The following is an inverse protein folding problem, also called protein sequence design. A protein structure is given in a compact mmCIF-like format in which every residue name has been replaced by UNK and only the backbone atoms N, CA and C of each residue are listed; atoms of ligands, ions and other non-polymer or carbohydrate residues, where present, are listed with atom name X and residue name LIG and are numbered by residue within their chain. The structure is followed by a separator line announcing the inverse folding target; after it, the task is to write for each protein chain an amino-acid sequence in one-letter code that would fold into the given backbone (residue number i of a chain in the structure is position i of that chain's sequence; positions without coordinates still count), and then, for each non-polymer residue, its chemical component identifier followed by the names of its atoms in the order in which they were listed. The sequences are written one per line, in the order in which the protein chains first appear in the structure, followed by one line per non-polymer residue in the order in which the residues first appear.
data_IF_214278573125
#
_entry.id   IF_214278573125
#
_cell.length_a   1.000
_cell.length_b   1.000
_cell.length_c   1.000
_cell.angle_alpha   90.00
_cell.angle_beta   90.00
_cell.angle_gamma   90.00
#
_symmetry.space_group_name_H-M   'P 1'
#
loop_
_entity.id
_entity.type
_entity.pdbx_description
1 polymer ?
#
# COMPACT_ATOMS: atom_id res chain seq x y z
N UNK A 1 44.28 -97.35 -15.30
CA UNK A 1 45.12 -96.86 -13.49
C UNK A 1 44.63 -95.33 -13.51
N UNK A 2 43.98 -95.10 -12.61
CA UNK A 2 44.15 -94.51 -11.13
C UNK A 2 45.38 -93.36 -10.80
N UNK A 3 44.59 -92.49 -10.74
CA UNK A 3 44.26 -92.01 -8.93
C UNK A 3 44.00 -90.77 -9.09
N UNK A 4 43.06 -90.23 -8.61
CA UNK A 4 42.71 -89.25 -7.47
C UNK A 4 43.46 -88.31 -7.11
N UNK A 5 43.13 -87.12 -6.63
CA UNK A 5 41.65 -86.23 -5.86
C UNK A 5 41.98 -84.93 -5.37
N UNK A 6 40.50 -83.85 -5.79
CA UNK A 6 39.58 -83.10 -4.47
C UNK A 6 40.30 -81.81 -4.65
N UNK A 7 39.12 -80.51 -5.25
CA UNK A 7 38.55 -79.70 -4.55
C UNK A 7 39.59 -78.31 -3.92
N UNK A 8 39.31 -77.02 -4.30
CA UNK A 8 38.30 -76.43 -3.91
C UNK A 8 38.02 -74.94 -4.64
N UNK A 9 37.23 -74.35 -4.84
CA UNK A 9 37.09 -73.12 -4.41
C UNK A 9 37.29 -72.01 -5.15
N UNK A 10 36.68 -70.96 -5.69
CA UNK A 10 37.14 -69.18 -6.39
C UNK A 10 36.31 -68.48 -7.35
N UNK A 11 35.24 -68.28 -7.39
CA UNK A 11 34.37 -66.67 -7.12
C UNK A 11 34.12 -66.55 -8.93
N UNK A 12 32.85 -66.00 -9.40
CA UNK A 12 32.75 -65.67 -10.43
C UNK A 12 33.00 -64.16 -10.34
N UNK A 13 33.48 -63.50 -11.14
CA UNK A 13 33.41 -62.10 -11.94
C UNK A 13 33.63 -62.15 -13.30
N UNK A 14 32.23 -61.25 -14.18
CA UNK A 14 31.23 -61.04 -15.22
C UNK A 14 31.83 -59.41 -15.34
N UNK A 15 32.51 -58.98 -16.39
CA UNK A 15 32.76 -57.77 -16.84
C UNK A 15 32.10 -56.37 -16.63
N UNK A 16 32.27 -55.50 -16.24
CA UNK A 16 32.18 -54.39 -16.61
C UNK A 16 32.49 -53.63 -17.86
N UNK A 17 32.12 -52.85 -18.87
CA UNK A 17 31.97 -52.01 -19.68
C UNK A 17 31.68 -50.93 -19.27
N UNK A 18 32.97 -49.85 -19.16
CA UNK A 18 33.08 -48.81 -18.63
C UNK A 18 32.75 -47.88 -19.88
N UNK A 19 31.37 -46.94 -18.83
CA UNK A 19 30.75 -46.01 -19.63
C UNK A 19 31.82 -44.85 -18.96
N UNK A 20 32.07 -43.78 -20.22
CA UNK A 20 32.30 -42.53 -19.82
C UNK A 20 31.50 -41.65 -19.24
N UNK A 21 31.21 -40.78 -18.10
CA UNK A 21 30.72 -40.13 -18.12
C UNK A 21 30.99 -38.78 -18.54
N UNK A 22 30.43 -37.88 -19.46
CA UNK A 22 30.77 -36.50 -19.95
C UNK A 22 29.46 -35.63 -19.04
N UNK A 23 30.86 -34.72 -18.05
CA UNK A 23 30.75 -33.85 -17.23
C UNK A 23 30.39 -32.55 -18.20
N UNK A 24 29.25 -32.71 -18.36
CA UNK A 24 28.79 -31.02 -19.24
C UNK A 24 28.37 -29.92 -18.14
N UNK A 25 29.59 -29.69 -17.10
CA UNK A 25 29.15 -28.83 -16.27
C UNK A 25 30.46 -27.65 -16.37
N UNK A 26 30.20 -27.05 -17.83
CA UNK A 26 30.85 -25.46 -17.65
C UNK A 26 29.62 -24.68 -18.89
N UNK A 27 29.11 -23.86 -18.19
CA UNK A 27 28.19 -23.02 -19.01
C UNK A 27 27.65 -22.07 -17.80
N UNK A 28 27.52 -21.88 -16.72
CA UNK A 28 26.91 -20.18 -16.28
C UNK A 28 28.31 -19.57 -16.22
N UNK A 29 28.62 -18.85 -16.95
CA UNK A 29 29.11 -17.41 -16.55
C UNK A 29 28.61 -16.60 -15.39
N UNK A 30 29.42 -16.50 -14.46
CA UNK A 30 28.96 -15.80 -13.42
C UNK A 30 28.79 -14.06 -13.33
N UNK A 31 27.14 -13.88 -13.84
CA UNK A 31 26.63 -12.41 -13.56
C UNK A 31 27.01 -11.87 -12.94
N UNK A 32 27.80 -10.74 -12.92
CA UNK A 32 28.03 -9.69 -11.71
C UNK A 32 27.23 -9.37 -10.38
N UNK A 33 26.78 -10.12 -9.57
CA UNK A 33 26.20 -9.84 -8.40
C UNK A 33 26.72 -8.49 -7.56
N UNK A 34 26.29 -7.40 -8.32
CA UNK A 34 25.94 -6.16 -7.77
C UNK A 34 25.22 -6.37 -6.57
N UNK A 35 25.78 -6.49 -5.41
CA UNK A 35 25.12 -6.63 -4.18
C UNK A 35 24.81 -4.87 -3.66
N UNK A 36 24.58 -4.15 -4.53
CA UNK A 36 24.08 -2.96 -3.97
C UNK A 36 23.29 -3.18 -2.60
N UNK A 37 23.87 -3.16 -1.53
CA UNK A 37 23.26 -2.82 -0.39
C UNK A 37 21.46 -1.96 -0.16
N UNK A 38 20.76 -2.74 0.19
CA UNK A 38 19.69 -1.90 -0.29
C UNK A 38 19.60 -0.94 1.78
N UNK A 39 19.73 -0.15 1.85
CA UNK A 39 19.50 0.66 3.15
C UNK A 39 18.90 -0.04 3.86
N UNK A 40 18.41 -0.38 5.22
CA UNK A 40 17.61 -0.37 6.40
C UNK A 40 17.07 1.10 6.39
N UNK A 41 15.60 0.95 6.38
CA UNK A 41 14.85 2.27 6.35
C UNK A 41 14.47 2.92 7.91
N UNK A 42 15.21 3.84 8.17
CA UNK A 42 14.52 4.38 9.66
C UNK A 42 13.75 5.31 9.38
N UNK A 43 12.64 5.62 9.96
CA UNK A 43 11.90 6.90 9.50
C UNK A 43 11.28 7.38 10.72
N UNK A 44 11.10 8.88 11.31
CA UNK A 44 10.48 9.08 12.19
C UNK A 44 9.37 10.27 12.12
N UNK A 45 8.42 10.39 12.40
CA UNK A 45 7.45 11.47 12.08
C UNK A 45 7.82 12.57 12.41
N UNK A 46 7.45 13.83 11.72
CA UNK A 46 7.84 14.67 12.29
C UNK A 46 6.51 15.73 11.92
N UNK A 47 6.32 17.19 13.09
CA UNK A 47 5.48 18.05 13.11
C UNK A 47 5.60 19.02 11.72
N UNK A 48 4.42 18.88 10.85
CA UNK A 48 4.34 19.71 9.71
C UNK A 48 3.16 20.86 10.12
N UNK A 49 2.12 20.75 10.55
CA UNK A 49 1.31 21.78 11.29
C UNK A 49 0.59 21.15 12.57
N UNK A 50 1.01 22.33 13.57
CA UNK A 50 0.05 21.74 14.92
C UNK A 50 -0.69 23.24 15.31
N UNK A 51 -1.92 23.22 14.71
CA UNK A 51 -2.50 23.90 15.89
C UNK A 51 -3.94 23.97 16.51
N UNK A 52 -4.82 24.67 17.35
CA UNK A 52 -5.67 24.22 18.28
C UNK A 52 -6.30 25.38 18.58
N UNK A 53 -7.48 25.48 19.00
CA UNK A 53 -8.08 26.92 19.32
C UNK A 53 -9.58 26.61 19.52
N UNK A 54 -10.38 26.86 21.01
CA UNK A 54 -11.41 27.04 21.41
C UNK A 54 -11.80 28.60 20.96
N UNK A 55 -12.75 28.85 20.47
CA UNK A 55 -13.49 30.15 20.33
C UNK A 55 -14.95 30.09 21.03
N UNK A 56 -15.62 30.47 22.12
CA UNK A 56 -16.24 29.88 23.03
C UNK A 56 -16.53 27.79 22.91
N UNK A 57 -17.66 27.87 22.79
CA UNK A 57 -17.88 26.48 22.77
C UNK A 57 -17.59 25.81 21.46
N UNK A 58 -17.03 26.47 20.21
CA UNK A 58 -16.15 25.62 19.00
C UNK A 58 -15.00 25.44 19.12
N UNK A 59 -14.07 24.80 18.60
CA UNK A 59 -12.87 24.12 18.64
C UNK A 59 -12.30 24.13 17.22
N UNK A 60 -10.77 24.40 16.66
CA UNK A 60 -10.66 23.75 15.81
C UNK A 60 -9.07 22.94 16.19
N UNK A 61 -8.41 21.70 15.70
CA UNK A 61 -7.31 21.19 15.71
C UNK A 61 -7.03 20.38 14.56
N UNK A 62 -5.90 21.01 14.36
CA UNK A 62 -4.89 20.09 12.95
C UNK A 62 -3.64 20.02 13.71
N UNK A 63 -3.34 18.46 12.97
CA UNK A 63 -2.39 16.96 13.69
C UNK A 63 -2.12 17.10 12.39
N UNK A 64 -1.21 17.86 11.68
CA UNK A 64 -0.78 17.14 10.26
C UNK A 64 1.10 16.94 10.68
N UNK A 65 1.45 15.63 10.47
CA UNK A 65 3.30 15.11 10.21
C UNK A 65 3.70 15.23 9.04
N UNK A 66 4.66 15.13 9.32
CA UNK A 66 5.67 14.67 7.64
C UNK A 66 6.60 13.32 8.06
N UNK A 67 7.76 13.03 7.58
CA UNK A 67 8.00 11.95 7.52
C UNK A 67 9.84 12.48 7.28
N UNK A 68 10.77 12.16 8.06
CA UNK A 68 11.96 12.14 7.96
C UNK A 68 11.97 10.98 7.91
N UNK A 69 13.28 10.57 6.62
CA UNK A 69 14.03 9.22 6.78
C UNK A 69 14.95 9.61 6.72
N UNK A 70 16.16 8.39 6.42
CA UNK A 70 17.64 8.20 6.14
C UNK A 70 18.16 7.66 4.58
N UNK A 71 16.49 8.47 3.84
CA UNK A 71 16.44 8.13 2.79
C UNK A 71 15.70 9.26 1.96
N UNK A 72 17.19 10.34 1.67
CA UNK A 72 16.09 11.74 1.60
C UNK A 72 14.87 12.08 0.69
N UNK A 73 15.17 11.04 -0.57
CA UNK A 73 14.49 10.89 -1.72
C UNK A 73 12.69 10.61 -1.56
N UNK A 74 12.66 10.34 -0.57
CA UNK A 74 11.18 9.99 0.03
C UNK A 74 10.63 10.94 1.27
N UNK A 75 11.35 11.85 1.63
CA UNK A 75 10.92 13.03 2.64
C UNK A 75 10.16 13.87 1.14
N UNK A 76 10.41 14.54 0.20
CA UNK A 76 9.19 15.06 -0.20
C UNK A 76 8.14 14.59 -0.98
N UNK A 77 7.96 13.38 -0.74
CA UNK A 77 6.55 13.07 -0.78
C UNK A 77 5.50 13.28 0.34
N UNK A 78 5.68 13.22 1.40
CA UNK A 78 5.09 12.82 2.44
C UNK A 78 5.20 14.28 2.75
N UNK A 79 6.14 15.34 2.83
CA UNK A 79 6.15 16.79 2.70
C UNK A 79 5.18 17.44 1.65
N UNK A 80 5.17 16.76 0.70
CA UNK A 80 4.37 17.50 -0.47
C UNK A 80 2.85 16.96 -0.39
N UNK A 81 2.50 15.54 0.42
CA UNK A 81 1.28 15.22 0.61
C UNK A 81 0.88 16.10 1.93
N UNK A 82 1.31 16.06 3.18
CA UNK A 82 0.92 17.18 4.03
C UNK A 82 0.89 18.80 3.94
N UNK A 83 1.58 19.02 2.83
CA UNK A 83 1.67 20.85 2.05
C UNK A 83 0.37 20.56 1.18
N UNK A 84 0.13 19.82 0.46
CA UNK A 84 -1.54 19.97 0.26
C UNK A 84 -2.59 19.72 0.35
N UNK A 85 -2.50 19.35 1.97
CA UNK A 85 -4.08 19.36 2.21
C UNK A 85 -4.11 20.82 2.79
N UNK A 86 -3.36 22.23 2.72
CA UNK A 86 -3.20 22.96 3.26
C UNK A 86 -4.03 24.09 2.16
N UNK A 87 -5.64 23.73 2.11
CA UNK A 87 -6.30 24.22 1.15
C UNK A 87 -7.07 25.48 1.52
N UNK A 88 -7.61 26.29 0.71
CA UNK A 88 -8.01 27.57 1.08
C UNK A 88 -9.69 26.89 1.18
N UNK A 89 -10.27 27.82 1.82
CA UNK A 89 -12.20 27.57 2.10
C UNK A 89 -12.22 28.46 2.43
N UNK A 90 -13.73 29.04 1.31
CA UNK A 90 -14.27 29.93 1.99
C UNK A 90 -15.92 29.76 1.70
N UNK A 91 -17.02 30.14 2.57
CA UNK A 91 -18.29 30.04 2.66
C UNK A 91 -19.15 30.84 1.66
N UNK A 92 -18.13 32.19 1.69
CA UNK A 92 -18.81 33.20 0.89
C UNK A 92 -18.33 33.93 -0.25
N UNK A 93 -17.07 32.58 -0.86
CA UNK A 93 -16.81 32.93 -1.91
C UNK A 93 -17.14 31.70 -3.08
N UNK A 94 -17.21 32.40 -4.57
CA UNK A 94 -17.64 31.27 -5.79
C UNK A 94 -16.32 30.19 -6.10
N UNK A 95 -16.57 29.43 -6.29
CA UNK A 95 -15.75 28.26 -6.76
C UNK A 95 -13.99 28.60 -7.45
N UNK A 96 -14.65 29.78 -8.66
CA UNK A 96 -13.72 30.40 -9.24
C UNK A 96 -12.84 30.81 -8.65
N UNK A 97 -13.28 31.79 -7.29
CA UNK A 97 -12.72 32.46 -6.83
C UNK A 97 -11.62 32.05 -5.47
N UNK A 98 -12.20 30.81 -5.07
CA UNK A 98 -11.45 29.58 -4.09
C UNK A 98 -10.30 28.90 -4.95
N UNK A 99 -10.27 28.81 -6.44
CA UNK A 99 -9.12 28.40 -7.26
C UNK A 99 -8.55 29.17 -7.41
N UNK A 100 -8.64 30.52 -7.44
CA UNK A 100 -7.70 31.37 -7.82
C UNK A 100 -6.65 31.90 -7.08
N UNK A 101 -7.58 31.68 -5.23
CA UNK A 101 -7.02 32.14 -4.41
C UNK A 101 -5.99 31.08 -4.01
N UNK A 102 -6.50 29.32 -4.25
CA UNK A 102 -5.89 28.29 -4.16
C UNK A 102 -4.38 28.34 -5.19
N UNK A 103 -4.42 28.55 -6.15
CA UNK A 103 -3.41 28.98 -7.37
C UNK A 103 -2.14 29.92 -6.85
N UNK A 104 -2.70 31.18 -5.91
CA UNK A 104 -1.79 31.81 -5.08
C UNK A 104 -1.45 31.58 -3.94
N UNK A 105 -1.77 30.67 -3.10
CA UNK A 105 -1.45 29.47 -1.91
C UNK A 105 -0.45 28.95 -2.48
N UNK A 106 -0.52 28.19 -3.93
CA UNK A 106 0.50 26.81 -4.17
C UNK A 106 1.73 27.43 -4.44
N UNK A 107 2.01 29.09 -4.63
CA UNK A 107 3.02 29.56 -4.90
C UNK A 107 3.94 30.05 -3.74
N UNK A 108 3.55 29.72 -2.55
CA UNK A 108 3.49 30.39 -1.31
C UNK A 108 5.09 29.84 -0.49
N UNK A 109 5.37 30.19 0.06
CA UNK A 109 6.80 28.77 0.77
C UNK A 109 5.94 28.78 1.68
N UNK A 110 6.43 27.42 2.97
CA UNK A 110 5.69 26.63 3.27
C UNK A 110 5.07 27.55 4.62
N UNK A 111 6.28 28.18 5.26
CA UNK A 111 5.94 29.09 6.60
C UNK A 111 4.97 29.91 6.69
N UNK A 112 4.57 30.21 5.54
CA UNK A 112 3.67 31.22 5.16
C UNK A 112 2.78 30.54 4.76
N UNK A 113 2.69 29.58 3.87
CA UNK A 113 1.16 28.81 3.51
C UNK A 113 0.33 28.26 5.15
N UNK A 114 1.20 27.98 5.61
CA UNK A 114 0.84 26.97 7.34
C UNK A 114 0.63 28.48 7.67
N UNK A 115 0.65 29.84 8.12
CA UNK A 115 0.22 31.05 8.53
C UNK A 115 -1.30 31.24 7.80
N UNK A 116 -1.15 31.34 7.21
CA UNK A 116 -2.25 31.77 5.95
C UNK A 116 -3.24 30.57 5.90
N UNK A 117 -3.06 29.14 5.83
CA UNK A 117 -3.86 28.03 6.22
C UNK A 117 -4.89 28.52 8.35
N UNK A 118 -3.85 28.37 8.93
CA UNK A 118 -4.52 28.63 10.12
C UNK A 118 -5.32 30.27 10.29
N UNK A 119 -4.75 30.80 10.00
CA UNK A 119 -5.61 32.50 9.79
C UNK A 119 -7.45 32.01 8.94
N UNK A 120 -6.70 31.31 7.50
CA UNK A 120 -8.30 31.21 7.36
C UNK A 120 -8.88 30.05 7.74
N UNK A 121 -8.44 29.12 8.89
CA UNK A 121 -9.44 28.15 9.28
C UNK A 121 -10.08 29.44 10.77
N UNK A 122 -9.27 30.00 11.24
CA UNK A 122 -9.67 30.96 12.48
C UNK A 122 -10.90 31.97 11.62
N UNK A 123 -11.06 32.43 10.43
CA UNK A 123 -11.82 33.32 10.01
C UNK A 123 -13.42 32.62 9.47
N UNK A 124 -13.01 30.93 9.62
CA UNK A 124 -14.76 30.07 9.54
C UNK A 124 -15.01 30.05 10.92
N UNK A 125 -14.63 30.82 11.94
CA UNK A 125 -15.24 30.68 13.16
C UNK A 125 -15.55 32.41 13.79
N UNK A 126 -15.26 33.04 12.92
CA UNK A 126 -16.12 34.52 12.98
C UNK A 126 -17.21 34.94 12.48
N UNK A 127 -17.52 34.09 11.94
CA UNK A 127 -18.87 34.44 11.11
C UNK A 127 -19.93 33.74 11.78
N UNK A 128 -21.03 34.95 12.36
CA UNK A 128 -22.20 34.32 13.54
C UNK A 128 -23.54 33.98 12.46
N UNK A 129 -23.30 33.58 11.14
CA UNK A 129 -24.31 32.40 10.51
C UNK A 129 -23.16 31.50 9.86
N UNK A 130 -23.48 30.11 9.84
CA UNK A 130 -22.84 28.76 9.37
C UNK A 130 -21.97 28.88 9.56
N UNK A 131 -21.35 28.91 10.85
CA UNK A 131 -19.87 28.23 11.61
C UNK A 131 -20.25 26.62 11.80
N UNK A 132 -19.05 25.87 11.13
CA UNK A 132 -18.74 24.91 11.66
C UNK A 132 -18.44 24.90 13.59
N UNK A 133 -19.32 23.66 13.77
CA UNK A 133 -19.53 23.33 15.02
C UNK A 133 -18.30 22.85 16.22
N UNK A 134 -17.06 22.65 14.92
CA UNK A 134 -15.19 22.46 14.81
C UNK A 134 -14.77 22.05 13.69
N UNK A 135 -14.04 22.13 13.61
CA UNK A 135 -13.20 21.63 12.63
C UNK A 135 -11.57 20.98 12.60
N UNK A 136 -11.00 19.83 12.07
CA UNK A 136 -10.68 19.14 12.57
C UNK A 136 -9.63 18.70 11.12
N UNK A 137 -8.22 18.39 11.49
CA UNK A 137 -7.80 17.97 10.20
C UNK A 137 -6.41 17.17 10.56
N UNK A 138 -6.62 15.88 10.19
CA UNK A 138 -5.23 15.06 10.49
C UNK A 138 -4.47 14.35 9.47
N UNK A 139 -3.81 14.23 9.24
CA UNK A 139 -2.54 13.28 8.34
C UNK A 139 -1.37 13.21 9.14
N UNK A 140 -1.01 11.70 9.35
CA UNK A 140 -0.13 10.95 10.42
C UNK A 140 0.41 9.54 9.47
N UNK A 141 1.12 9.99 8.46
CA UNK A 141 2.21 9.18 8.01
C UNK A 141 3.28 8.38 8.83
N UNK A 142 3.41 7.10 8.41
CA UNK A 142 4.10 6.46 9.30
C UNK A 142 4.95 5.32 8.58
N UNK A 143 6.28 5.00 8.84
CA UNK A 143 6.64 3.61 8.19
C UNK A 143 6.14 2.51 8.80
N UNK A 144 5.59 1.51 7.72
CA UNK A 144 4.69 0.61 8.35
C UNK A 144 5.93 -0.89 8.31
N UNK A 145 6.56 -1.33 7.26
CA UNK A 145 7.62 -2.13 7.10
C UNK A 145 8.56 -1.96 6.43
N UNK A 146 9.41 -2.88 5.87
CA UNK A 146 10.63 -3.08 4.93
C UNK A 146 10.57 -4.38 4.77
N UNK A 147 10.80 -4.97 3.35
CA UNK A 147 10.72 -6.17 3.14
C UNK A 147 12.00 -6.09 1.81
N UNK A 148 13.15 -6.68 2.18
CA UNK A 148 14.10 -6.35 1.05
C UNK A 148 14.54 -5.02 0.10
N UNK A 149 13.83 -4.46 -0.70
CA UNK A 149 14.02 -3.42 -1.78
C UNK A 149 12.81 -2.83 -1.35
N UNK A 150 11.68 -3.21 -0.79
CA UNK A 150 10.00 -2.30 -0.90
C UNK A 150 10.05 -2.00 0.74
N UNK A 151 10.30 -0.43 0.86
CA UNK A 151 9.74 0.01 1.78
C UNK A 151 8.53 0.60 1.94
N UNK A 152 7.62 0.06 2.76
CA UNK A 152 6.08 0.28 3.02
C UNK A 152 5.90 1.63 3.69
N UNK A 153 4.86 2.22 3.54
CA UNK A 153 4.11 3.24 4.57
C UNK A 153 3.12 3.50 4.61
N UNK A 154 2.21 4.26 5.36
CA UNK A 154 1.15 4.44 5.22
C UNK A 154 0.60 5.79 6.18
N UNK A 155 -0.65 6.45 5.67
CA UNK A 155 -1.25 7.81 6.17
C UNK A 155 -2.25 7.64 6.33
N UNK A 156 -2.68 8.10 7.83
CA UNK A 156 -4.22 7.81 8.10
C UNK A 156 -4.87 9.93 8.03
N UNK A 157 -5.44 9.63 7.51
CA UNK A 157 -5.88 11.06 6.90
C UNK A 157 -7.65 11.25 7.65
N UNK A 158 -8.08 12.34 8.16
CA UNK A 158 -9.00 12.62 8.57
C UNK A 158 -9.78 13.96 8.65
N UNK A 159 -10.29 14.50 8.08
CA UNK A 159 -10.55 16.33 7.72
C UNK A 159 -12.77 15.77 8.09
N UNK A 160 -12.89 16.84 9.44
CA UNK A 160 -14.39 17.26 9.63
C UNK A 160 -13.88 18.82 9.41
N UNK A 161 -14.93 19.56 8.67
CA UNK A 161 -14.93 20.60 8.44
C UNK A 161 -16.50 21.39 8.47
N UNK A 162 -17.16 20.37 9.18
CA UNK A 162 -18.81 20.90 9.58
C UNK A 162 -19.44 19.81 9.26
N UNK A 163 -20.73 19.37 9.32
CA UNK A 163 -21.74 18.61 8.71
C UNK A 163 -21.79 17.56 9.91
N UNK A 164 -22.63 16.55 8.99
CA UNK A 164 -22.80 15.48 10.23
C UNK A 164 -21.87 14.23 10.61
N UNK A 165 -20.81 13.98 9.68
CA UNK A 165 -19.33 13.14 10.24
C UNK A 165 -17.89 13.90 9.71
N UNK A 166 -16.91 13.59 9.98
CA UNK A 166 -15.73 13.89 8.85
C UNK A 166 -15.64 12.47 8.22
N UNK A 167 -14.67 12.94 6.74
CA UNK A 167 -14.37 11.90 6.10
C UNK A 167 -13.07 11.36 6.62
N UNK A 168 -12.64 9.80 6.38
CA UNK A 168 -11.24 9.66 6.87
C UNK A 168 -10.49 8.39 5.55
N UNK A 169 -9.54 8.34 5.51
CA UNK A 169 -9.00 7.39 4.79
C UNK A 169 -7.52 7.01 5.14
N UNK A 170 -6.86 5.62 4.63
CA UNK A 170 -5.77 5.32 4.86
C UNK A 170 -5.18 5.33 3.44
N UNK A 171 -3.99 5.78 3.65
CA UNK A 171 -3.46 5.55 2.33
C UNK A 171 -1.69 4.79 2.53
N UNK A 172 -1.29 4.16 1.50
CA UNK A 172 -0.14 3.06 1.29
C UNK A 172 0.56 3.52 0.01
N UNK A 173 1.91 3.72 0.85
CA UNK A 173 2.74 4.16 -0.42
C UNK A 173 4.02 2.96 0.01
N UNK A 174 3.92 2.26 -1.22
CA UNK A 174 5.12 1.37 -1.89
C UNK A 174 6.46 1.75 -2.11
N UNK A 175 7.63 2.13 -1.74
CA UNK A 175 8.99 2.78 -2.61
C UNK A 175 9.66 1.24 -3.00
N UNK A 176 10.01 1.34 -3.95
CA UNK A 176 11.16 0.53 -4.33
C UNK A 176 12.63 1.04 -4.30
N UNK A 177 13.98 0.56 -3.36
CA UNK A 177 14.76 1.51 -3.28
C UNK A 177 15.39 1.03 -3.89
N UNK A 178 15.67 0.21 -4.34
CA UNK A 178 16.34 -0.41 -5.62
C UNK A 178 16.32 0.57 -7.21
N UNK A 179 15.51 1.09 -7.69
CA UNK A 179 14.92 1.48 -8.72
C UNK A 179 14.47 3.06 -8.08
N UNK A 180 14.40 3.52 -7.17
CA UNK A 180 14.11 4.12 -6.48
C UNK A 180 12.63 5.36 -6.70
N UNK A 181 11.16 4.41 -6.95
CA UNK A 181 10.25 4.75 -7.28
C UNK A 181 9.07 4.12 -6.21
N UNK A 182 8.56 5.54 -6.12
CA UNK A 182 6.68 5.45 -6.12
C UNK A 182 6.37 3.90 -6.27
N UNK A 183 6.08 2.85 -6.28
CA UNK A 183 5.21 2.11 -6.88
C UNK A 183 4.09 2.17 -7.37
N UNK A 184 3.12 2.23 -8.29
CA UNK A 184 2.23 2.21 -9.20
C UNK A 184 1.16 0.37 -8.94
N UNK A 185 0.28 0.37 -9.36
CA UNK A 185 0.08 -0.83 -9.26
C UNK A 185 0.48 -1.45 -10.72
N UNK A 186 0.56 -1.01 -12.16
CA UNK A 186 1.31 -1.68 -13.11
C UNK A 186 2.74 -1.69 -12.86
N UNK A 187 3.15 -1.16 -11.61
CA UNK A 187 4.39 -1.15 -11.93
C UNK A 187 5.08 -2.58 -10.94
N UNK A 188 3.91 -3.33 -10.71
CA UNK A 188 4.19 -4.48 -10.32
C UNK A 188 3.56 -5.37 -10.89
N UNK A 189 2.53 -5.35 -11.57
CA UNK A 189 2.07 -6.67 -12.50
C UNK A 189 3.02 -6.80 -13.56
N UNK A 190 2.96 -8.04 -14.01
CA UNK A 190 3.74 -8.48 -15.46
C UNK A 190 2.68 -8.10 -16.97
N UNK A 191 3.31 -7.40 -17.61
CA UNK A 191 2.98 -7.31 -18.44
C UNK A 191 1.83 -7.50 -19.53
N UNK A 192 0.74 -7.12 -19.75
CA UNK A 192 -0.88 -7.70 -19.63
C UNK A 192 -1.62 -8.47 -18.93
N UNK A 193 -1.01 -8.08 -17.42
CA UNK A 193 -2.19 -8.88 -16.77
C UNK A 193 -2.90 -8.02 -15.67
N UNK A 194 -3.21 -7.25 -16.54
CA UNK A 194 -4.31 -6.22 -15.88
C UNK A 194 -5.76 -7.17 -15.69
N UNK A 195 -6.14 -7.41 -17.23
CA UNK A 195 -7.18 -8.43 -16.80
C UNK A 195 -7.76 -9.33 -15.50
N UNK A 196 -6.36 -10.04 -15.67
CA UNK A 196 -6.08 -11.40 -14.72
C UNK A 196 -6.32 -10.81 -13.06
N UNK A 197 -5.49 -9.53 -12.92
CA UNK A 197 -5.51 -8.87 -11.85
C UNK A 197 -7.16 -8.16 -11.40
N UNK A 198 -7.75 -7.61 -12.23
CA UNK A 198 -9.13 -7.47 -12.02
C UNK A 198 -10.31 -8.55 -11.88
N UNK A 199 -10.20 -9.58 -12.29
CA UNK A 199 -10.55 -10.93 -12.33
C UNK A 199 -10.48 -11.67 -10.47
N UNK A 200 -9.15 -11.44 -10.39
CA UNK A 200 -8.52 -11.67 -8.43
C UNK A 200 -9.44 -10.98 -8.08
N UNK A 201 -9.35 -9.51 -8.59
CA UNK A 201 -9.76 -8.30 -7.13
C UNK A 201 -11.58 -8.56 -6.93
N UNK A 202 -11.80 -8.97 -8.20
CA UNK A 202 -13.41 -9.01 -7.92
C UNK A 202 -13.58 -10.26 -6.55
N UNK A 203 -12.80 -11.56 -7.20
CA UNK A 203 -13.05 -12.39 -6.58
C UNK A 203 -12.73 -12.82 -5.29
N UNK A 204 -11.63 -11.44 -4.90
CA UNK A 204 -11.15 -11.06 -3.44
C UNK A 204 -12.20 -10.21 -2.32
N UNK A 205 -13.30 -9.29 -3.69
CA UNK A 205 -14.41 -9.22 -3.03
C UNK A 205 -15.37 -9.87 -2.82
N UNK A 206 -15.74 -11.27 -3.64
CA UNK A 206 -16.29 -12.33 -2.90
C UNK A 206 -16.38 -12.69 -2.13
N UNK A 207 -14.90 -12.89 -1.61
CA UNK A 207 -13.95 -13.63 -0.06
C UNK A 207 -14.79 -12.76 0.72
N UNK A 208 -14.27 -11.28 0.80
CA UNK A 208 -15.01 -10.23 1.83
C UNK A 208 -16.24 -10.39 2.06
N UNK A 209 -17.21 -10.46 0.85
CA UNK A 209 -18.69 -11.01 1.20
C UNK A 209 -18.71 -12.14 1.81
N UNK A 210 -18.50 -12.84 1.59
CA UNK A 210 -18.33 -14.42 2.49
C UNK A 210 -18.04 -14.36 3.74
N UNK A 211 -16.86 -13.46 4.06
CA UNK A 211 -16.36 -13.41 5.73
C UNK A 211 -16.73 -12.62 6.34
N UNK A 212 -16.52 -11.45 5.58
CA UNK A 212 -16.53 -10.13 6.60
C UNK A 212 -18.14 -9.70 6.52
N UNK A 213 -18.57 -9.95 5.87
CA UNK A 213 -20.24 -9.77 6.14
C UNK A 213 -21.14 -11.19 6.39
N UNK A 214 -20.35 -12.28 6.87
CA UNK A 214 -20.69 -13.14 7.26
C UNK A 214 -21.95 -14.23 6.14
N UNK A 215 -21.68 -14.14 5.21
CA UNK A 215 -22.57 -14.96 3.81
C UNK A 215 -21.98 -16.18 3.75
N UNK A 216 -21.81 -17.05 4.31
CA UNK A 216 -21.02 -18.22 4.09
C UNK A 216 -21.45 -18.90 2.86
N UNK A 217 -22.38 -18.67 2.20
CA UNK A 217 -23.25 -19.71 1.60
C UNK A 217 -22.87 -18.76 0.29
N UNK A 218 -22.16 -19.56 -0.79
CA UNK A 218 -21.46 -18.97 -2.36
C UNK A 218 -22.45 -18.81 -2.73
N UNK A 219 -23.62 -18.97 -3.54
CA UNK A 219 -24.66 -18.56 -3.95
C UNK A 219 -25.72 -17.00 -3.74
N UNK A 220 -25.63 -17.23 -2.29
CA UNK A 220 -26.18 -15.70 -1.92
C UNK A 220 -24.84 -14.73 -1.55
N UNK A 221 -23.49 -15.11 -1.25
CA UNK A 221 -22.47 -14.14 -1.40
C UNK A 221 -22.27 -13.43 -3.04
N UNK A 222 -22.60 -14.37 -4.04
CA UNK A 222 -22.77 -14.22 -5.62
C UNK A 222 -23.57 -13.01 -6.23
N UNK A 223 -24.99 -13.20 -5.22
CA UNK A 223 -25.81 -12.47 -5.17
C UNK A 223 -25.55 -11.52 -4.88
N UNK A 224 -25.60 -11.14 -3.62
CA UNK A 224 -25.23 -9.93 -2.81
C UNK A 224 -23.64 -9.11 -3.73
N UNK A 225 -22.99 -9.56 -4.67
CA UNK A 225 -21.41 -9.16 -5.25
C UNK A 225 -22.23 -8.52 -6.10
N UNK A 226 -23.28 -8.91 -6.91
CA UNK A 226 -23.72 -8.57 -8.23
C UNK A 226 -24.71 -7.24 -7.22
N UNK A 227 -25.63 -7.23 -6.59
CA UNK A 227 -26.51 -6.35 -6.19
C UNK A 227 -25.12 -4.92 -5.62
N UNK A 228 -24.28 -5.12 -5.07
CA UNK A 228 -23.26 -4.32 -5.11
C UNK A 228 -22.88 -3.80 -6.60
N UNK A 229 -22.44 -4.51 -7.56
CA UNK A 229 -21.90 -3.98 -8.49
C UNK A 229 -23.17 -3.26 -9.33
N UNK A 230 -24.50 -3.65 -9.17
CA UNK A 230 -25.77 -3.06 -9.80
C UNK A 230 -25.69 -1.14 -8.96
N UNK A 231 -25.01 -1.33 -7.73
CA UNK A 231 -25.40 -0.24 -6.90
C UNK A 231 -23.79 0.50 -7.62
N UNK A 232 -23.09 0.30 -8.48
CA UNK A 232 -21.93 1.01 -8.75
C UNK A 232 -20.77 0.75 -7.75
N UNK A 233 -21.07 0.11 -6.53
CA UNK A 233 -19.82 -0.46 -5.47
C UNK A 233 -18.59 -1.53 -6.10
N UNK A 234 -18.11 -1.24 -7.63
CA UNK A 234 -17.17 -2.16 -8.46
C UNK A 234 -15.81 -1.94 -7.49
N UNK A 235 -15.61 -3.15 -7.71
CA UNK A 235 -13.96 -3.22 -7.01
C UNK A 235 -12.98 -3.15 -8.25
N UNK A 236 -12.39 -1.80 -8.71
CA UNK A 236 -11.95 -1.64 -9.50
C UNK A 236 -9.99 -1.76 -8.75
N UNK A 237 -9.60 -1.92 -9.77
CA UNK A 237 -7.79 -1.61 -9.61
C UNK A 237 -7.59 0.11 -9.08
N UNK A 238 -6.56 -0.22 -7.57
CA UNK A 238 -6.63 1.05 -6.99
C UNK A 238 -5.13 0.86 -6.53
N UNK A 239 -4.38 1.90 -6.70
CA UNK A 239 -2.91 2.32 -6.44
C UNK A 239 -2.71 2.59 -5.00
N UNK A 240 -3.76 2.30 -4.60
CA UNK A 240 -3.62 2.25 -2.62
C UNK A 240 -3.84 0.43 -2.43
N UNK A 241 -2.45 0.00 -2.27
CA UNK A 241 -2.36 -1.17 -2.31
C UNK A 241 -1.55 -1.78 -0.77
N UNK A 242 -1.08 -2.11 -0.45
CA UNK A 242 0.34 -3.12 0.13
C UNK A 242 0.62 -4.22 0.17
N UNK A 243 2.00 -4.54 0.41
CA UNK A 243 2.17 -6.06 0.93
C UNK A 243 2.06 -6.31 1.80
N UNK A 244 1.24 -7.44 2.35
CA UNK A 244 0.94 -8.05 3.75
C UNK A 244 1.70 -9.32 3.57
N UNK A 245 1.81 -9.71 5.00
CA UNK A 245 2.44 -11.02 5.19
C UNK A 245 1.85 -12.03 3.92
N UNK A 246 0.79 -12.34 4.03
CA UNK A 246 -0.26 -13.31 3.31
C UNK A 246 -0.76 -13.31 1.94
N UNK A 247 -0.60 -11.82 1.40
CA UNK A 247 -1.24 -11.51 0.30
C UNK A 247 -0.75 -9.30 -0.32
N UNK A 248 -1.55 -9.56 -1.47
CA UNK A 248 -1.60 -7.93 -1.59
C UNK A 248 -2.82 -7.60 -1.38
N UNK A 249 -2.52 -6.52 -0.27
CA UNK A 249 -4.09 -5.48 0.41
C UNK A 249 -4.53 -4.30 -0.77
N UNK A 250 -5.52 -4.53 -1.08
CA UNK A 250 -5.89 -3.44 -1.57
C UNK A 250 -6.80 -2.87 -0.57
N UNK A 251 -6.92 -1.74 -0.32
CA UNK A 251 -7.84 -0.47 0.34
C UNK A 251 -8.90 0.15 -0.06
N UNK A 252 -9.77 0.26 0.00
CA UNK A 252 -10.40 1.25 -0.57
C UNK A 252 -11.39 1.90 0.51
N UNK A 253 -11.75 3.54 0.60
CA UNK A 253 -12.08 4.16 1.40
C UNK A 253 -13.07 4.24 1.46
N UNK A 254 -13.96 4.91 2.26
CA UNK A 254 -15.26 5.13 2.99
C UNK A 254 -16.18 5.76 1.75
N UNK A 255 -17.24 5.05 1.05
CA UNK A 255 -18.15 4.92 -0.20
C UNK A 255 -17.84 4.51 -1.08
N UNK A 256 -16.51 3.93 -0.98
CA UNK A 256 -16.02 3.09 -2.64
C UNK A 256 -16.70 1.84 -2.94
N UNK A 257 -17.04 1.36 -1.72
CA UNK A 257 -17.31 -0.38 -2.25
C UNK A 257 -18.35 -0.51 -1.02
N UNK A 258 -19.19 0.49 -0.25
CA UNK A 258 -19.87 0.30 0.58
C UNK A 258 -20.58 1.62 1.00
N UNK A 259 -21.19 1.76 2.08
CA UNK A 259 -21.99 2.98 2.91
C UNK A 259 -21.16 3.31 3.97
N UNK A 260 -20.73 4.62 4.25
CA UNK A 260 -19.65 5.17 5.19
C UNK A 260 -19.73 4.40 6.64
N UNK A 261 -21.32 4.00 6.97
CA UNK A 261 -20.85 2.89 8.14
C UNK A 261 -20.39 1.86 8.24
N UNK A 262 -19.86 0.95 6.66
CA UNK A 262 -18.94 -0.23 6.77
C UNK A 262 -17.64 0.20 6.89
N UNK A 263 -17.24 1.66 6.77
CA UNK A 263 -15.87 2.37 6.45
C UNK A 263 -15.23 1.54 5.74
N UNK A 264 -13.71 1.81 6.16
CA UNK A 264 -12.64 0.59 4.85
C UNK A 264 -13.32 -0.37 4.34
N UNK A 265 -13.05 -1.06 3.30
CA UNK A 265 -12.89 -2.09 2.88
C UNK A 265 -11.80 -2.50 2.17
N UNK A 266 -10.99 -3.39 2.58
CA UNK A 266 -9.55 -4.12 2.57
C UNK A 266 -10.00 -5.24 1.60
N UNK A 267 -9.66 -5.54 0.55
CA UNK A 267 -9.51 -6.62 -0.17
C UNK A 267 -7.88 -7.39 -0.05
N UNK A 268 -8.03 -8.76 0.07
CA UNK A 268 -6.50 -9.21 -0.22
C UNK A 268 -6.43 -10.20 -1.09
N UNK A 269 -5.55 -10.08 -1.60
CA UNK A 269 -5.50 -11.24 -3.04
C UNK A 269 -3.82 -12.15 -2.55
N UNK A 270 -4.27 -13.48 -1.92
CA UNK A 270 -3.16 -14.14 -1.11
C UNK A 270 -2.22 -14.11 -2.67
N UNK A 271 -0.90 -14.15 -1.85
CA UNK A 271 0.16 -14.58 -3.23
C UNK A 271 0.34 -15.86 -4.29
N UNK A 272 0.08 -16.50 -3.50
CA UNK A 272 -0.75 -17.70 -3.88
C UNK A 272 -1.09 -17.54 -5.53
N UNK A 273 -2.61 -16.92 -5.23
CA UNK A 273 -3.17 -16.87 -6.36
C UNK A 273 -2.34 -15.63 -7.36
N UNK A 274 -1.06 -14.59 -6.85
CA UNK A 274 -0.44 -13.71 -7.91
C UNK A 274 0.72 -14.44 -8.70
N UNK A 275 1.19 -15.93 -8.48
CA UNK A 275 1.85 -16.29 -9.33
C UNK A 275 1.72 -15.83 -10.87
N UNK A 276 2.21 -15.69 -11.78
CA UNK A 276 2.18 -15.18 -13.04
C UNK A 276 1.96 -14.16 -13.77
N UNK A 277 1.22 -13.47 -12.15
CA UNK A 277 0.57 -11.71 -12.43
C UNK A 277 1.78 -10.83 -11.99
N UNK A 278 1.91 -10.90 -10.76
CA UNK A 278 2.82 -9.88 -10.16
C UNK A 278 4.02 -10.36 -10.41
N UNK A 279 5.23 -9.54 -10.77
CA UNK A 279 6.54 -9.77 -10.51
C UNK A 279 7.41 -10.33 -9.58
N UNK A 280 8.07 -11.56 -9.68
CA UNK A 280 8.29 -12.38 -8.50
C UNK A 280 9.19 -11.60 -6.94
N UNK A 281 9.92 -10.00 -7.67
CA UNK A 281 10.30 -9.62 -6.70
C UNK A 281 9.61 -9.00 -5.47
N UNK A 282 8.28 -8.83 -6.01
CA UNK A 282 7.65 -8.41 -4.96
C UNK A 282 6.41 -9.39 -4.09
N UNK A 283 6.85 -10.86 -4.48
CA UNK A 283 5.99 -12.15 -4.06
C UNK A 283 6.22 -12.28 -2.81
N UNK A 284 5.91 -11.67 -1.37
CA UNK A 284 6.41 -11.92 -0.49
C UNK A 284 6.18 -13.87 0.67
N UNK A 285 7.40 -14.36 0.95
CA UNK A 285 7.33 -15.25 1.77
C UNK A 285 7.17 -16.38 0.44
N UNK A 286 7.75 -16.50 -1.07
CA UNK A 286 8.08 -17.26 -1.41
C UNK A 286 9.51 -18.20 -1.24
N UNK A 287 10.12 -17.26 -0.29
CA UNK A 287 11.58 -18.02 0.70
C UNK A 287 11.70 -16.47 1.53
N UNK A 288 11.32 -16.95 2.87
CA UNK A 288 11.84 -15.77 3.93
C UNK A 288 11.44 -14.56 4.29
N UNK A 289 11.08 -14.12 4.95
CA UNK A 289 11.01 -12.51 5.35
C UNK A 289 10.74 -12.82 7.24
N UNK A 290 11.49 -11.30 7.72
CA UNK A 290 11.53 -11.57 9.04
C UNK A 290 10.53 -10.41 9.31
N UNK A 291 9.49 -10.32 10.30
CA UNK A 291 8.43 -9.29 10.98
C UNK A 291 9.31 -8.84 11.94
N UNK A 292 9.46 -7.65 12.03
CA UNK A 292 9.47 -6.85 13.39
C UNK A 292 7.96 -6.75 14.23
N UNK A 293 8.34 -6.90 15.48
CA UNK A 293 6.94 -7.15 16.68
C UNK A 293 6.34 -5.24 16.71
#
# INVERSE_FOLDING_TARGET
MNLIKWSLLGIAGLALFSCKESNAAEAVSSLPVDKEVVPVVIAQPEPFLQAEKCIKERCYQMDLYTLKTNIDWIDPYFQKAARSLLKFDSYTLSDREIEEKQAQWDKLPVDKLKKEFIANVERLFDSNEGMPVGYSLEYKPRFLAQNNQLAMFVTYYYAFTGGAHGIYGTSFYNFDLKTKKLLDLDDILLPGKQREFSELLRDAYLEYISVAESEPDQAKAEKRLLEREDSGWIAEPTNNFAFAYNGLLLDYFPYMLGSFAEGEIQLLIPYSRLIDIVKPEYLFNTTKTTISE
#
